data_IF_542667985731
#
_entry.id   IF_542667985731
#
_cell.length_a   1.000
_cell.length_b   1.000
_cell.length_c   1.000
_cell.angle_alpha   90.00
_cell.angle_beta   90.00
_cell.angle_gamma   90.00
#
_symmetry.space_group_name_H-M   'P 1'
#
loop_
_entity.id
_entity.type
_entity.pdbx_description
1 polymer ?
#
# COMPACT_ATOMS: atom_id res chain seq x y z
N UNK A 1 6.44 7.09 22.85
CA UNK A 1 6.13 6.00 21.41
C UNK A 1 7.72 5.43 21.02
N UNK A 2 7.88 4.44 20.98
CA UNK A 2 9.04 3.11 20.57
C UNK A 2 9.89 3.80 19.40
N UNK A 3 10.99 4.68 19.47
CA UNK A 3 11.67 5.34 18.35
C UNK A 3 12.55 4.02 17.26
N UNK A 4 12.72 2.96 18.03
CA UNK A 4 13.14 2.02 17.33
C UNK A 4 12.17 1.03 16.17
N UNK A 5 10.81 1.17 16.46
CA UNK A 5 9.43 0.53 16.09
C UNK A 5 9.36 1.62 14.46
N UNK A 6 9.37 2.95 14.60
CA UNK A 6 9.62 4.22 13.52
C UNK A 6 10.41 4.13 12.52
N UNK A 7 11.49 4.19 12.96
CA UNK A 7 12.42 3.44 12.47
C UNK A 7 12.77 2.29 11.34
N UNK A 8 12.25 1.37 11.73
CA UNK A 8 12.07 0.24 10.93
C UNK A 8 11.21 0.50 10.10
N UNK A 9 10.08 1.18 10.36
CA UNK A 9 9.20 1.07 9.09
C UNK A 9 9.12 2.27 8.36
N UNK A 10 10.25 3.76 9.07
CA UNK A 10 10.33 4.63 7.45
C UNK A 10 11.61 4.31 6.89
N UNK A 11 12.79 3.24 7.57
CA UNK A 11 13.83 3.15 7.11
C UNK A 11 13.48 2.71 5.26
N UNK A 12 14.88 3.05 4.45
CA UNK A 12 14.26 2.66 3.03
C UNK A 12 15.98 3.20 2.64
N UNK A 13 16.35 2.23 1.41
CA UNK A 13 17.28 2.57 0.69
C UNK A 13 17.07 3.77 -0.19
N UNK A 14 18.05 3.90 -1.46
CA UNK A 14 18.23 5.15 -2.33
C UNK A 14 17.84 4.48 -3.69
N UNK A 15 17.12 3.29 -3.74
CA UNK A 15 16.95 3.12 -5.11
C UNK A 15 16.35 3.54 -6.11
N UNK A 16 16.23 3.62 -7.11
CA UNK A 16 14.82 3.77 -7.98
C UNK A 16 14.09 2.70 -8.23
N UNK A 17 14.25 1.39 -7.85
CA UNK A 17 13.52 0.26 -7.98
C UNK A 17 12.28 0.79 -7.21
N UNK A 18 12.45 1.24 -6.07
CA UNK A 18 10.88 1.32 -5.20
C UNK A 18 10.05 2.20 -5.71
N UNK A 19 10.60 3.14 -6.56
CA UNK A 19 10.18 4.41 -7.31
C UNK A 19 9.70 4.01 -8.03
N UNK A 20 9.88 3.27 -9.16
CA UNK A 20 9.79 2.46 -10.51
C UNK A 20 8.45 1.34 -10.42
N UNK A 21 8.53 0.66 -8.84
CA UNK A 21 7.32 0.23 -8.62
C UNK A 21 6.18 0.62 -8.05
N UNK A 22 6.25 1.97 -7.12
CA UNK A 22 5.37 2.53 -6.15
C UNK A 22 4.59 3.39 -7.12
N UNK A 23 5.02 3.85 -8.14
CA UNK A 23 4.33 4.72 -9.08
C UNK A 23 3.10 4.34 -9.85
N UNK A 24 3.01 3.35 -10.47
CA UNK A 24 2.45 2.56 -11.43
C UNK A 24 1.50 1.43 -10.50
N UNK A 25 1.63 1.16 -9.05
CA UNK A 25 1.11 0.33 -8.25
C UNK A 25 0.32 1.08 -7.66
N UNK A 26 0.59 2.47 -6.73
CA UNK A 26 -0.03 3.60 -6.47
C UNK A 26 -1.18 3.80 -7.23
N UNK A 27 -0.79 4.10 -8.54
CA UNK A 27 -2.22 4.75 -9.80
C UNK A 27 -2.59 3.74 -9.64
N UNK A 28 -2.79 2.87 -9.62
CA UNK A 28 -3.68 1.61 -10.05
C UNK A 28 -4.27 1.21 -9.21
N UNK A 29 -3.81 0.95 -7.74
CA UNK A 29 -4.34 1.18 -6.12
C UNK A 29 -5.40 1.86 -6.40
N UNK A 30 -5.28 2.95 -6.17
CA UNK A 30 -5.92 4.33 -6.25
C UNK A 30 -7.13 4.59 -7.59
N UNK A 31 -6.98 4.04 -8.72
CA UNK A 31 -8.04 3.89 -9.72
C UNK A 31 -9.01 3.44 -9.01
N UNK A 32 -8.80 1.84 -8.76
CA UNK A 32 -9.51 0.76 -7.80
C UNK A 32 -10.45 1.36 -7.01
N UNK A 33 -9.12 1.69 -6.35
CA UNK A 33 -9.91 2.22 -4.66
C UNK A 33 -11.36 3.63 -5.14
N UNK A 34 -10.86 4.18 -6.18
CA UNK A 34 -11.92 5.35 -6.26
C UNK A 34 -13.10 5.23 -7.37
N UNK A 35 -12.85 3.39 -7.85
CA UNK A 35 -13.73 3.13 -8.51
C UNK A 35 -15.14 2.46 -7.46
N UNK A 36 -14.08 2.12 -6.59
CA UNK A 36 -15.38 1.47 -5.44
C UNK A 36 -15.87 2.29 -3.89
N UNK A 37 -15.05 3.59 -3.98
CA UNK A 37 -15.29 4.69 -3.21
C UNK A 37 -16.40 5.76 -3.40
N UNK A 38 -15.94 6.08 -4.86
CA UNK A 38 -16.37 7.02 -5.28
C UNK A 38 -17.24 7.20 -6.75
N UNK A 39 -16.95 5.79 -7.12
CA UNK A 39 -17.58 5.70 -8.76
C UNK A 39 -17.21 6.24 -10.03
N UNK A 40 -15.81 6.70 -9.36
CA UNK A 40 -14.80 7.43 -10.95
C UNK A 40 -14.48 5.87 -11.39
N UNK A 41 -14.28 6.89 -12.80
CA UNK A 41 -13.65 5.61 -14.02
C UNK A 41 -14.52 4.53 -14.05
N UNK A 42 -16.44 5.29 -14.17
CA UNK A 42 -16.85 3.78 -14.35
C UNK A 42 -17.38 2.99 -13.34
N UNK A 43 -16.85 3.19 -12.35
CA UNK A 43 -16.91 2.44 -11.09
C UNK A 43 -18.78 2.53 -10.43
N UNK A 44 -19.27 1.54 -9.53
CA UNK A 44 -20.10 0.76 -9.04
C UNK A 44 -20.47 2.25 -7.56
N UNK A 45 -19.25 2.63 -7.35
CA UNK A 45 -19.19 3.40 -6.28
C UNK A 45 -19.74 2.20 -4.68
N UNK A 46 -19.74 3.29 -3.46
CA UNK A 46 -19.59 2.32 -2.51
C UNK A 46 -20.94 1.38 -2.01
N UNK A 47 -22.35 1.92 -2.21
CA UNK A 47 -23.34 1.32 -2.33
C UNK A 47 -23.44 0.24 -3.78
N UNK A 48 -23.08 0.60 -4.50
CA UNK A 48 -23.09 -0.38 -5.93
C UNK A 48 -21.84 -1.57 -5.69
N UNK A 49 -20.68 -1.27 -5.43
CA UNK A 49 -19.84 -2.32 -4.92
C UNK A 49 -20.27 -3.07 -3.78
N UNK A 50 -20.49 -2.45 -2.87
CA UNK A 50 -21.49 -3.19 -1.56
C UNK A 50 -22.56 -4.28 -2.06
N UNK A 51 -23.67 -3.92 -3.24
CA UNK A 51 -24.69 -4.80 -3.78
C UNK A 51 -23.98 -6.18 -4.26
N UNK A 52 -22.73 -5.69 -5.07
CA UNK A 52 -22.21 -6.39 -5.56
C UNK A 52 -21.30 -7.75 -4.93
N UNK A 53 -20.73 -7.19 -3.66
CA UNK A 53 -20.03 -7.92 -2.87
C UNK A 53 -20.83 -8.87 -2.28
N UNK A 54 -21.98 -7.96 -1.76
CA UNK A 54 -22.76 -9.08 -0.87
C UNK A 54 -23.40 -10.44 -1.84
N UNK A 55 -23.78 -10.02 -3.24
CA UNK A 55 -24.16 -10.89 -3.88
C UNK A 55 -23.36 -12.33 -4.60
N UNK A 56 -22.08 -12.56 -3.96
CA UNK A 56 -21.14 -12.79 -4.35
C UNK A 56 -20.32 -13.65 -2.33
N UNK A 57 -21.19 -13.67 -2.05
CA UNK A 57 -21.19 -14.21 -0.54
C UNK A 57 -20.14 -13.26 0.65
N UNK A 58 -20.16 -11.77 0.12
CA UNK A 58 -18.88 -11.38 0.89
C UNK A 58 -19.92 -10.91 1.70
N UNK A 59 -20.38 -11.12 2.98
CA UNK A 59 -21.05 -9.99 3.64
C UNK A 59 -20.55 -9.64 5.17
N UNK A 60 -20.65 -8.80 5.56
CA UNK A 60 -21.75 -7.60 4.78
C UNK A 60 -20.88 -7.01 3.80
N UNK A 61 -21.42 -6.58 2.83
CA UNK A 61 -21.01 -6.36 1.40
C UNK A 61 -20.66 -4.97 1.29
N UNK A 62 -21.10 -3.94 2.31
CA UNK A 62 -20.71 -2.35 2.20
C UNK A 62 -19.81 -2.37 3.19
N UNK A 63 -19.62 -2.96 3.87
CA UNK A 63 -18.16 -3.30 5.14
C UNK A 63 -17.02 -3.56 4.19
N UNK A 64 -17.67 -4.49 3.52
CA UNK A 64 -16.32 -4.76 2.66
C UNK A 64 -15.85 -4.07 1.43
N UNK A 65 -16.58 -3.54 0.65
CA UNK A 65 -16.62 -2.26 -0.52
C UNK A 65 -15.99 -1.10 0.54
N UNK A 66 -16.06 -0.81 1.61
CA UNK A 66 -15.46 0.60 1.96
C UNK A 66 -14.20 -0.26 2.64
N UNK A 67 -13.43 -1.56 3.16
CA UNK A 67 -12.42 -1.55 3.76
C UNK A 67 -11.65 -1.99 2.50
N UNK A 68 -12.36 -2.76 1.28
CA UNK A 68 -11.25 -2.91 0.34
C UNK A 68 -11.14 -1.80 -0.20
N UNK A 69 -11.86 -0.66 -0.91
CA UNK A 69 -12.14 0.31 -1.19
C UNK A 69 -10.85 1.66 -0.69
N UNK A 70 -11.18 1.70 0.52
CA UNK A 70 -10.29 2.13 1.31
C UNK A 70 -8.37 1.98 1.31
N UNK A 71 -8.68 0.87 1.44
CA UNK A 71 -7.47 0.02 1.56
C UNK A 71 -6.47 0.51 0.15
N UNK A 72 -7.26 0.44 -0.72
CA UNK A 72 -6.58 0.22 -2.65
C UNK A 72 -6.84 1.87 -2.16
N UNK A 73 -7.45 2.62 -2.44
CA UNK A 73 -7.29 4.04 -2.83
C UNK A 73 -6.11 5.08 -1.98
N UNK A 74 -6.59 4.59 -0.07
CA UNK A 74 -5.49 5.49 0.81
C UNK A 74 -4.15 4.68 0.68
N UNK A 75 -4.23 3.10 0.73
CA UNK A 75 -2.65 2.34 0.38
C UNK A 75 -2.40 2.70 -1.12
N UNK A 76 -2.79 2.99 -1.84
CA UNK A 76 -2.35 3.27 -2.96
C UNK A 76 -1.54 4.72 -3.32
N UNK A 77 -2.41 5.65 -2.63
CA UNK A 77 -1.94 7.18 -2.01
C UNK A 77 -0.39 6.94 -1.57
N UNK A 78 -1.09 6.37 -0.91
CA UNK A 78 0.65 6.19 0.42
C UNK A 78 1.42 5.59 -0.10
N UNK A 79 1.62 4.32 -1.05
CA UNK A 79 2.35 3.95 -1.83
C UNK A 79 3.21 5.40 -2.76
N UNK A 80 2.34 5.77 -3.63
CA UNK A 80 2.57 7.02 -4.54
C UNK A 80 3.12 7.94 -4.17
N UNK A 81 2.87 8.77 -2.59
CA UNK A 81 4.29 9.95 -2.25
C UNK A 81 5.06 8.90 -1.32
N UNK A 82 4.85 7.48 -1.23
CA UNK A 82 5.90 6.87 -0.50
C UNK A 82 6.03 7.33 1.18
N UNK A 83 4.67 7.41 1.76
CA UNK A 83 4.66 7.82 2.94
C UNK A 83 4.12 6.10 3.90
N UNK A 84 5.10 5.88 5.05
CA UNK A 84 4.45 4.39 5.38
C UNK A 84 3.75 3.47 4.30
N UNK A 85 5.25 3.11 3.67
CA UNK A 85 5.48 2.80 2.38
C UNK A 85 4.96 0.49 2.86
N UNK A 86 5.78 0.99 3.99
CA UNK A 86 5.33 -1.09 4.29
C UNK A 86 4.43 -1.05 5.22
N UNK A 87 3.75 -0.32 6.04
CA UNK A 87 2.41 -0.50 6.04
C UNK A 87 1.33 -0.54 5.02
N UNK A 88 1.66 0.79 4.26
CA UNK A 88 0.71 0.73 2.39
C UNK A 88 0.91 -0.38 2.08
N UNK A 89 1.82 -1.22 2.01
CA UNK A 89 2.48 -2.51 1.01
C UNK A 89 1.53 -3.71 1.60
N UNK A 90 1.87 -3.91 2.84
CA UNK A 90 1.19 -5.04 3.34
C UNK A 90 -0.57 -5.14 3.59
N UNK A 91 -0.75 -3.84 3.86
CA UNK A 91 -2.47 -4.00 3.47
C UNK A 91 -3.15 -3.98 2.32
N UNK A 92 -1.84 -3.12 1.29
CA UNK A 92 -2.46 -4.07 -0.35
C UNK A 92 -2.15 -5.23 -1.04
N UNK A 93 -1.34 -5.95 -0.35
CA UNK A 93 -0.97 -7.20 0.09
C UNK A 93 -2.02 -8.03 0.53
N UNK A 94 -2.71 -8.12 1.63
CA UNK A 94 -3.68 -8.23 2.16
C UNK A 94 -5.21 -8.66 1.43
N UNK A 95 -5.05 -7.09 0.65
CA UNK A 95 -6.46 -6.87 -0.23
C UNK A 95 -6.05 -7.69 -1.50
N UNK A 96 -5.15 -8.03 -1.96
CA UNK A 96 -4.70 -8.45 -3.60
C UNK A 96 -4.98 -10.33 -2.82
N UNK A 97 -4.50 -10.84 -1.68
CA UNK A 97 -4.72 -11.78 -1.28
C UNK A 97 -6.43 -12.62 -1.96
N UNK A 98 -7.22 -11.70 -0.43
CA UNK A 98 -8.22 -11.08 -0.05
C UNK A 98 -9.12 -11.21 -2.04
N UNK A 99 -9.09 -10.64 -2.96
CA UNK A 99 -9.27 -10.55 -4.12
C UNK A 99 -9.25 -12.14 -4.81
N UNK A 100 -7.94 -11.91 -4.77
CA UNK A 100 -7.20 -13.58 -5.78
C UNK A 100 -8.20 -14.83 -5.23
N UNK A 101 -8.32 -15.09 -3.72
CA UNK A 101 -8.96 -15.96 -3.13
C UNK A 101 -10.62 -16.00 -3.40
N UNK A 102 -11.14 -14.81 -3.31
CA UNK A 102 -12.90 -14.78 -3.08
C UNK A 102 -13.31 -14.52 -4.62
N UNK A 103 -12.32 -13.79 -5.54
CA UNK A 103 -13.09 -13.69 -7.00
C UNK A 103 -12.95 -13.94 -7.60
N UNK A 104 -11.47 -14.10 -8.69
CA UNK A 104 -10.21 -14.95 -9.47
C UNK A 104 -10.09 -15.67 -9.49
N UNK A 105 -9.58 -16.75 -8.43
CA UNK A 105 -8.61 -17.88 -8.43
C UNK A 105 -9.61 -19.35 -9.29
N UNK A 106 -11.08 -19.09 -9.34
CA UNK A 106 -11.55 -19.66 -10.11
C UNK A 106 -11.85 -19.76 -11.53
N UNK A 107 -11.02 -18.65 -11.90
CA UNK A 107 -11.37 -18.20 -13.17
C UNK A 107 -10.03 -18.59 -13.85
N UNK A 108 -9.07 -19.46 -13.57
CA UNK A 108 -7.80 -19.54 -13.65
C UNK A 108 -6.61 -17.86 -13.80
N UNK A 109 -5.47 -18.35 -14.06
CA UNK A 109 -4.70 -17.20 -14.38
C UNK A 109 -4.97 -15.85 -15.23
N UNK A 110 -5.63 -16.16 -16.72
CA UNK A 110 -5.18 -15.01 -17.63
C UNK A 110 -6.39 -14.20 -17.20
N UNK A 111 -5.91 -12.68 -17.20
CA UNK A 111 -7.03 -11.73 -17.45
C UNK A 111 -7.71 -11.93 -18.65
N UNK A 112 -7.91 -12.51 -19.42
CA UNK A 112 -8.84 -12.25 -20.65
C UNK A 112 -10.09 -13.06 -20.12
N UNK A 113 -10.32 -14.20 -18.92
CA UNK A 113 -10.77 -15.14 -18.71
C UNK A 113 -11.53 -14.40 -17.39
N UNK A 114 -11.55 -12.94 -16.78
CA UNK A 114 -10.95 -12.60 -15.58
C UNK A 114 -9.86 -13.12 -14.28
N UNK A 115 -9.45 -14.04 -14.49
CA UNK A 115 -8.34 -14.58 -13.62
C UNK A 115 -7.32 -14.01 -13.11
N UNK A 116 -6.63 -14.27 -11.96
CA UNK A 116 -5.97 -13.86 -11.13
C UNK A 116 -4.78 -12.72 -11.78
N UNK A 117 -4.18 -12.90 -12.64
CA UNK A 117 -2.90 -12.80 -13.13
C UNK A 117 -2.74 -11.24 -12.83
N UNK A 118 -3.22 -10.12 -12.82
CA UNK A 118 -3.36 -9.02 -12.38
C UNK A 118 -3.04 -8.22 -10.91
N UNK A 119 -3.94 -9.21 -9.77
CA UNK A 119 -4.36 -9.38 -8.64
C UNK A 119 -2.45 -9.96 -8.23
N UNK A 120 -1.86 -10.95 -8.62
CA UNK A 120 -1.02 -11.65 -8.34
C UNK A 120 0.30 -11.27 -8.38
N UNK A 121 -0.11 -9.79 -9.79
CA UNK A 121 1.46 -8.79 -10.10
C UNK A 121 1.11 -7.93 -9.33
N UNK A 122 0.12 -7.33 -8.94
CA UNK A 122 0.35 -6.59 -7.88
C UNK A 122 0.61 -6.70 -6.37
N UNK A 123 -0.25 -8.19 -6.06
CA UNK A 123 0.73 -8.71 -5.06
C UNK A 123 2.12 -9.25 -4.68
N UNK A 124 2.94 -9.22 -5.92
CA UNK A 124 4.05 -9.57 -6.05
C UNK A 124 4.78 -7.95 -6.02
N UNK A 125 4.16 -6.69 -5.98
CA UNK A 125 4.91 -5.68 -6.28
C UNK A 125 4.82 -5.13 -5.07
N UNK A 126 3.70 -5.27 -3.95
CA UNK A 126 3.14 -4.90 -2.54
C UNK A 126 3.70 -5.58 -1.94
N UNK A 127 4.08 -7.03 -1.84
CA UNK A 127 4.97 -8.00 -0.93
C UNK A 127 6.98 -7.31 -1.42
N UNK A 128 7.29 -7.08 -2.76
CA UNK A 128 8.61 -6.35 -2.97
C UNK A 128 8.62 -4.79 -1.96
N UNK A 129 7.63 -4.19 -1.85
CA UNK A 129 7.98 -3.07 -1.14
C UNK A 129 7.50 -3.40 -0.05
N UNK A 130 7.29 -3.87 0.51
CA UNK A 130 6.89 -4.49 2.05
C UNK A 130 8.17 -4.72 2.85
N UNK A 131 9.13 -5.72 2.08
CA UNK A 131 10.52 -5.71 2.53
C UNK A 131 11.60 -4.93 2.11
N UNK A 132 11.28 -4.04 1.28
CA UNK A 132 12.30 -3.11 0.39
C UNK A 132 12.20 -1.84 0.80
N UNK A 133 11.11 -1.24 1.51
CA UNK A 133 10.48 0.10 1.48
C UNK A 133 10.26 0.89 0.19
N UNK A 134 9.97 2.27 0.51
CA UNK A 134 9.75 3.63 -0.16
C UNK A 134 10.78 3.43 -1.01
N UNK A 135 12.04 3.54 -1.26
CA UNK A 135 13.04 3.76 -2.17
C UNK A 135 13.81 5.14 -2.43
N UNK A 136 13.98 5.75 -3.33
CA UNK A 136 14.26 6.85 -3.81
C UNK A 136 13.47 7.67 -3.95
N UNK A 137 12.93 9.46 -3.48
CA UNK A 137 11.78 10.17 -3.34
C UNK A 137 10.66 9.51 -2.74
N UNK A 138 11.01 8.98 -1.69
CA UNK A 138 9.38 8.66 -0.97
C UNK A 138 9.81 9.24 0.38
N UNK A 139 8.36 9.89 0.84
CA UNK A 139 8.74 10.76 1.81
C UNK A 139 8.98 9.77 3.55
N UNK A 140 8.94 8.63 3.47
CA UNK A 140 10.24 7.67 4.15
C UNK A 140 11.00 7.93 4.22
N UNK A 141 11.81 8.25 3.38
CA UNK A 141 12.97 8.31 3.11
C UNK A 141 13.78 10.20 4.01
N UNK A 142 12.69 10.13 3.33
CA UNK A 142 12.77 12.02 4.12
C UNK A 142 12.72 12.49 5.04
N UNK A 143 12.10 11.68 6.34
CA UNK A 143 11.77 11.43 7.54
C UNK A 143 13.02 11.16 7.93
N UNK A 144 13.51 9.51 7.15
CA UNK A 144 14.52 8.94 8.13
C UNK A 144 15.40 9.85 8.31
N UNK A 145 16.22 10.52 7.24
CA UNK A 145 17.55 11.95 7.10
C UNK A 145 16.69 12.80 7.87
N UNK A 146 15.71 13.57 7.87
CA UNK A 146 15.65 14.66 8.74
C UNK A 146 15.03 14.20 9.80
N UNK A 147 13.64 13.61 10.29
CA UNK A 147 13.23 13.49 11.54
C UNK A 147 14.23 12.72 11.91
N UNK A 148 15.22 11.59 12.11
CA UNK A 148 15.60 10.66 12.81
C UNK A 148 17.07 11.08 13.16
N UNK A 149 17.33 11.52 12.09
CA UNK A 149 18.96 12.56 12.27
C UNK A 149 19.01 13.77 13.26
N UNK A 150 18.29 14.33 13.82
CA UNK A 150 18.23 14.92 14.57
C UNK A 150 18.83 14.39 16.00
N UNK A 151 18.25 13.57 16.16
CA UNK A 151 18.64 12.74 17.79
C UNK A 151 20.05 12.03 17.47
N UNK A 152 20.47 11.96 16.57
CA UNK A 152 22.00 11.76 16.84
C UNK A 152 22.98 12.82 17.05
N UNK A 153 22.89 13.88 16.68
CA UNK A 153 23.83 15.16 17.05
C UNK A 153 23.34 15.94 18.11
N UNK A 154 22.19 16.09 18.96
CA UNK A 154 22.26 15.70 20.60
C UNK A 154 23.09 15.09 21.32
N UNK A 155 22.92 13.70 20.58
CA UNK A 155 23.83 12.58 22.19
C UNK A 155 25.28 12.88 21.60
N UNK A 156 26.04 12.96 20.57
CA UNK A 156 26.98 13.25 20.71
C UNK A 156 27.40 14.57 20.91
N UNK A 157 26.84 15.50 20.95
CA UNK A 157 27.43 16.74 21.33
C UNK A 157 27.72 16.72 23.18
N UNK A 158 26.26 15.88 23.47
CA UNK A 158 26.14 16.12 25.34
C UNK A 158 27.31 15.20 25.82
N UNK A 159 27.77 13.97 24.76
CA UNK A 159 29.04 13.55 25.36
C UNK A 159 30.60 13.98 25.23
N UNK A 160 30.83 15.16 24.04
CA UNK A 160 31.44 16.43 24.14
C UNK A 160 31.98 16.95 24.96
N UNK A 161 30.25 17.30 25.60
CA UNK A 161 30.83 18.88 26.78
C UNK A 161 31.04 17.86 28.02
N UNK A 162 31.38 16.97 28.26
CA UNK A 162 31.33 16.22 29.51
C UNK A 162 33.23 15.38 29.60
N UNK A 163 33.75 16.34 29.03
CA UNK A 163 34.99 15.82 28.90
C UNK A 163 35.29 17.30 29.04
#
# INVERSE_FOLDING_TARGET
MNTSLLRNIVFTDSSLAGLALRIPAGIIFMAHGAQKLFGAFGGYGLDGTGQWMASIGLEPGYLMALAAGSAEFFGGLALLVGLLTRPAALMLAITMVVAIVSVHIQNGLFMSNNGYEFGLSLLAISVALLIRGGGAFSLDRWISIHGLGSARNTADVNVMSTQ
#
